data_IF_703562098120
#
_entry.id   IF_703562098120
#
_cell.length_a   1.000
_cell.length_b   1.000
_cell.length_c   1.000
_cell.angle_alpha   90.00
_cell.angle_beta   90.00
_cell.angle_gamma   90.00
#
_symmetry.space_group_name_H-M   'P 1'
#
loop_
_entity.id
_entity.type
_entity.pdbx_description
1 polymer ?
#
# COMPACT_ATOMS: atom_id res chain seq x y z
N UNK A 1 -40.68 -28.03 18.37
CA UNK A 1 -39.44 -27.59 19.32
C UNK A 1 -38.37 -27.67 18.21
N UNK A 2 -37.77 -26.59 17.82
CA UNK A 2 -36.98 -25.93 17.08
C UNK A 2 -35.85 -26.92 16.97
N UNK A 3 -35.74 -27.45 15.61
CA UNK A 3 -33.88 -27.88 14.71
C UNK A 3 -33.41 -26.57 14.76
N UNK A 4 -32.21 -26.13 15.89
CA UNK A 4 -31.47 -25.31 15.76
C UNK A 4 -30.45 -25.73 15.14
N UNK A 5 -30.28 -25.96 13.70
CA UNK A 5 -28.84 -26.16 12.77
C UNK A 5 -27.77 -25.12 13.00
N UNK A 6 -26.91 -25.37 13.99
CA UNK A 6 -25.97 -24.65 14.71
C UNK A 6 -24.65 -24.85 13.51
N UNK A 7 -24.51 -24.35 12.04
CA UNK A 7 -23.87 -24.35 11.18
C UNK A 7 -22.46 -23.66 11.99
N UNK A 8 -21.33 -24.22 12.65
CA UNK A 8 -20.51 -24.05 13.19
C UNK A 8 -19.51 -23.73 11.75
N UNK A 9 -18.98 -22.39 11.97
CA UNK A 9 -18.25 -21.45 10.96
C UNK A 9 -16.29 -22.44 10.17
N UNK A 10 -17.09 -22.96 8.99
CA UNK A 10 -15.92 -23.60 8.66
C UNK A 10 -14.67 -22.84 8.38
N UNK A 11 -13.42 -23.26 9.55
CA UNK A 11 -12.19 -22.62 9.24
C UNK A 11 -11.84 -22.52 7.74
N UNK A 12 -11.84 -21.73 7.27
CA UNK A 12 -11.35 -21.21 5.65
C UNK A 12 -9.77 -21.81 6.15
N UNK A 13 -9.14 -22.46 5.46
CA UNK A 13 -7.66 -22.82 5.54
C UNK A 13 -7.07 -21.94 4.21
N UNK A 14 -5.76 -21.74 4.64
CA UNK A 14 -5.26 -20.56 3.83
C UNK A 14 -4.79 -20.81 2.48
N UNK A 15 -5.07 -22.45 2.28
CA UNK A 15 -4.59 -22.69 1.16
C UNK A 15 -6.24 -22.85 -0.24
N UNK A 16 -7.09 -22.41 0.79
CA UNK A 16 -8.47 -22.93 -0.05
C UNK A 16 -8.67 -21.02 -0.79
N UNK A 17 -7.86 -20.00 -0.75
CA UNK A 17 -7.80 -18.97 -0.96
C UNK A 17 -7.38 -18.82 -2.79
N UNK A 18 -8.61 -18.16 -3.39
CA UNK A 18 -8.22 -17.93 -4.65
C UNK A 18 -6.77 -17.79 -5.40
N UNK A 19 -6.40 -18.80 -6.52
CA UNK A 19 -5.16 -18.25 -6.99
C UNK A 19 -4.54 -16.84 -7.44
N UNK A 20 -6.29 -15.87 -7.54
CA UNK A 20 -5.44 -14.97 -7.96
C UNK A 20 -5.22 -13.89 -6.74
N UNK A 21 -5.24 -14.20 -5.59
CA UNK A 21 -5.52 -13.60 -4.31
C UNK A 21 -3.91 -14.31 -3.85
N UNK A 22 -3.66 -15.31 -3.96
CA UNK A 22 -2.15 -15.48 -3.84
C UNK A 22 -1.05 -14.84 -5.08
N UNK A 23 -1.68 -14.39 -6.03
CA UNK A 23 -0.42 -13.93 -7.24
C UNK A 23 -0.59 -12.13 -6.66
N UNK A 24 -1.78 -11.56 -6.58
CA UNK A 24 -1.96 -10.60 -6.25
C UNK A 24 -0.76 -10.06 -5.02
N UNK A 25 -0.67 -10.89 -3.92
CA UNK A 25 -0.15 -10.80 -2.71
C UNK A 25 1.38 -11.17 -2.73
N UNK A 26 1.70 -12.06 -3.39
CA UNK A 26 3.09 -11.73 -3.81
C UNK A 26 3.56 -10.46 -4.56
N UNK A 27 2.94 -9.86 -5.44
CA UNK A 27 2.69 -9.34 -6.09
C UNK A 27 3.28 -7.97 -5.31
N UNK A 28 2.24 -7.44 -4.58
CA UNK A 28 2.20 -6.78 -3.69
C UNK A 28 3.14 -6.70 -2.11
N UNK A 29 3.40 -7.95 -2.12
CA UNK A 29 4.75 -8.27 -1.12
C UNK A 29 5.61 -7.66 -1.90
N UNK A 30 6.31 -7.65 -3.05
CA UNK A 30 7.79 -7.86 -3.97
C UNK A 30 7.39 -6.09 -4.20
N UNK A 31 6.52 -5.80 -4.59
CA UNK A 31 6.40 -3.69 -4.56
C UNK A 31 6.30 -3.54 -3.18
N UNK A 32 5.88 -3.62 -2.02
CA UNK A 32 6.05 -3.21 -0.74
C UNK A 32 7.60 -2.78 -0.34
N UNK A 33 7.99 -4.39 0.04
CA UNK A 33 9.37 -4.40 0.04
C UNK A 33 10.15 -3.69 -1.06
N UNK A 34 9.95 -4.02 -2.31
CA UNK A 34 11.20 -2.80 -3.54
C UNK A 34 10.88 -1.62 -2.95
N UNK A 35 9.39 -0.79 -3.13
CA UNK A 35 9.59 0.68 -2.50
C UNK A 35 10.10 1.24 -1.55
N UNK A 36 9.97 0.25 -0.14
CA UNK A 36 10.37 0.52 0.90
C UNK A 36 11.51 1.04 1.17
N UNK A 37 12.44 -0.37 0.68
CA UNK A 37 14.16 -0.13 -0.10
C UNK A 37 14.27 1.00 -1.37
N UNK A 38 13.86 1.44 -1.95
CA UNK A 38 14.01 2.21 -2.75
C UNK A 38 14.23 4.02 -2.27
N UNK A 39 12.86 4.11 -1.14
CA UNK A 39 12.54 5.33 -0.50
C UNK A 39 13.39 5.28 0.73
N UNK A 40 13.94 4.23 1.47
CA UNK A 40 14.92 4.71 2.49
C UNK A 40 16.55 4.78 1.59
N UNK A 41 16.81 4.10 0.69
CA UNK A 41 18.45 4.24 0.60
C UNK A 41 18.56 5.64 -0.37
N UNK A 42 17.35 6.13 -1.23
CA UNK A 42 17.59 7.31 -1.88
C UNK A 42 18.06 8.81 -0.98
N UNK A 43 17.49 8.79 0.13
CA UNK A 43 17.67 10.02 0.81
C UNK A 43 19.66 9.76 1.23
N UNK A 44 19.65 8.19 1.89
CA UNK A 44 21.10 7.91 1.68
C UNK A 44 22.27 8.19 0.90
N UNK A 45 22.04 8.03 -0.62
CA UNK A 45 22.57 8.25 -1.60
C UNK A 45 22.57 9.62 -1.91
N UNK A 46 21.57 10.43 -1.80
CA UNK A 46 21.68 11.84 -2.12
C UNK A 46 23.03 12.41 -1.31
N UNK A 47 22.73 12.04 -0.02
CA UNK A 47 23.69 12.47 0.98
C UNK A 47 25.30 12.12 0.82
N UNK A 48 25.53 10.59 0.61
CA UNK A 48 26.70 10.12 0.72
C UNK A 48 27.11 9.97 -0.55
N UNK A 49 26.65 9.78 -1.33
CA UNK A 49 27.45 9.58 -2.99
C UNK A 49 27.35 11.14 -3.95
N UNK A 50 26.43 11.83 -3.27
CA UNK A 50 26.07 12.99 -4.17
C UNK A 50 26.80 13.95 -3.27
N UNK A 51 26.74 13.99 -1.41
CA UNK A 51 27.21 14.95 -0.95
C UNK A 51 26.12 15.85 -0.90
N UNK A 52 24.78 15.61 -1.48
CA UNK A 52 22.99 16.68 -0.94
C UNK A 52 23.57 16.97 0.36
N UNK A 53 23.28 18.39 0.81
CA UNK A 53 22.55 18.85 2.09
C UNK A 53 21.25 18.41 2.40
N UNK A 54 21.53 17.79 3.74
CA UNK A 54 20.29 17.04 4.40
C UNK A 54 18.88 18.14 4.48
N UNK A 55 19.04 19.65 4.40
CA UNK A 55 18.15 20.49 4.40
C UNK A 55 17.44 20.13 2.75
N UNK A 56 17.82 19.99 1.85
CA UNK A 56 17.54 20.01 0.31
C UNK A 56 17.10 18.45 0.12
N UNK A 57 17.32 17.58 1.27
CA UNK A 57 16.94 16.54 1.05
C UNK A 57 15.34 16.32 1.37
N UNK A 58 15.40 16.82 2.83
CA UNK A 58 13.97 17.15 3.60
C UNK A 58 13.44 17.95 3.04
N UNK A 59 13.72 19.06 1.44
CA UNK A 59 12.53 20.11 0.84
C UNK A 59 12.34 18.97 -0.30
N UNK A 60 13.08 17.85 -0.73
CA UNK A 60 12.61 16.95 -1.67
C UNK A 60 11.68 15.75 -1.30
N UNK A 61 11.62 15.33 0.15
CA UNK A 61 10.94 14.50 0.70
C UNK A 61 9.43 15.36 1.05
N UNK A 62 9.78 16.29 1.60
CA UNK A 62 8.18 17.14 2.31
C UNK A 62 7.79 17.43 0.66
N UNK A 63 8.33 17.68 -0.86
CA UNK A 63 7.29 18.05 -1.85
C UNK A 63 6.74 17.16 -2.17
N UNK A 64 7.77 15.61 -2.55
CA UNK A 64 6.79 14.24 -2.47
C UNK A 64 5.66 14.22 -2.09
N UNK A 65 6.18 14.11 -0.18
CA UNK A 65 5.00 13.68 0.34
C UNK A 65 3.62 14.38 0.17
N UNK A 66 4.01 15.77 0.14
CA UNK A 66 2.65 16.89 -0.09
C UNK A 66 2.46 16.44 -1.35
N UNK A 67 2.78 16.24 -2.37
CA UNK A 67 2.11 15.68 -3.64
C UNK A 67 1.87 14.17 -3.60
N UNK A 68 1.90 13.80 -3.26
CA UNK A 68 1.35 12.03 -3.23
C UNK A 68 0.53 12.56 -1.97
N UNK A 69 0.27 12.89 -0.51
CA UNK A 69 -0.37 13.13 0.50
C UNK A 69 -1.94 13.96 -0.50
N UNK A 70 -1.90 14.91 -1.63
CA UNK A 70 -2.51 15.81 -2.39
C UNK A 70 -3.57 14.92 -3.06
N UNK A 71 -2.66 14.21 -3.85
CA UNK A 71 -3.43 13.02 -5.02
C UNK A 71 -4.48 11.83 -4.54
N UNK A 72 -3.64 11.32 -3.27
CA UNK A 72 -4.05 10.57 -2.52
C UNK A 72 -5.81 11.01 -2.18
N UNK A 73 -5.63 12.58 -1.36
CA UNK A 73 -7.28 12.77 -1.60
C UNK A 73 -7.97 13.01 -2.59
N UNK A 74 -7.23 13.76 -3.71
CA UNK A 74 -8.13 13.49 -5.15
C UNK A 74 -8.66 12.36 -5.88
N UNK A 75 -7.98 11.73 -5.06
CA UNK A 75 -8.11 10.18 -5.47
C UNK A 75 -8.86 9.37 -5.28
N UNK A 76 -8.92 9.68 -3.38
CA UNK A 76 -9.94 9.41 -2.92
C UNK A 76 -11.35 10.11 -2.84
N UNK A 77 -11.50 11.35 -2.89
CA UNK A 77 -12.84 11.84 -3.62
C UNK A 77 -13.07 11.85 -5.11
N UNK A 78 -12.27 11.00 -6.14
CA UNK A 78 -12.54 10.64 -7.43
C UNK A 78 -13.55 9.72 -7.00
N UNK A 79 -12.73 8.82 -6.36
CA UNK A 79 -12.90 7.25 -5.95
C UNK A 79 -14.75 6.86 -5.74
N UNK A 80 -14.49 7.90 -4.77
CA UNK A 80 -15.74 8.23 -3.44
C UNK A 80 -17.07 8.76 -4.40
N UNK A 81 -16.69 9.50 -6.02
CA UNK A 81 -17.52 10.03 -6.45
C UNK A 81 -18.04 9.28 -7.80
N UNK A 82 -17.13 8.44 -8.15
CA UNK A 82 -17.59 7.68 -8.84
C UNK A 82 -18.57 6.12 -8.54
N UNK A 83 -17.73 5.89 -6.74
CA UNK A 83 -18.10 4.45 -5.91
C UNK A 83 -19.32 5.11 -5.36
N UNK A 84 -20.41 5.71 -6.28
CA UNK A 84 -21.97 5.52 -5.88
C UNK A 84 -22.39 3.87 -6.06
N UNK A 85 -23.04 3.41 -4.25
CA UNK A 85 -23.52 2.95 -4.71
C UNK A 85 -24.09 1.73 -5.55
N UNK A 86 -23.54 0.43 -5.65
CA UNK A 86 -23.86 -0.46 -6.89
C UNK A 86 -23.29 -2.21 -6.48
#
# INVERSE_FOLDING_TARGET
>A
MEDETNQTPQKAHIRDLPRNVWAVGFTSFFMDVSSEMVINILPLFLANVLGVQTAVIGLIEGIAETTASVLKLFSGWLSDKLGGRK
#
